data_IF_438294360226
#
_entry.id   IF_438294360226
#
_cell.length_a   1.000
_cell.length_b   1.000
_cell.length_c   1.000
_cell.angle_alpha   90.00
_cell.angle_beta   90.00
_cell.angle_gamma   90.00
#
_symmetry.space_group_name_H-M   'P 1'
#
loop_
_entity.id
_entity.type
_entity.pdbx_description
1 polymer ?
#
# COMPACT_ATOMS: atom_id res chain seq x y z
N UNK A 1 -36.99 6.79 -4.85
CA UNK A 1 -35.38 6.61 -5.79
C UNK A 1 -35.30 5.44 -5.59
N UNK A 2 -35.70 4.83 -6.53
CA UNK A 2 -34.99 2.90 -6.06
C UNK A 2 -33.48 3.52 -6.56
N UNK A 3 -32.65 3.06 -5.38
CA UNK A 3 -31.31 2.70 -5.31
C UNK A 3 -30.63 1.14 -6.31
N UNK A 4 -30.69 1.77 -7.73
CA UNK A 4 -30.25 0.40 -8.34
C UNK A 4 -29.52 -0.26 -7.70
N UNK A 5 -29.70 -1.54 -6.98
CA UNK A 5 -28.39 -2.54 -7.03
C UNK A 5 -27.35 -2.81 -8.51
N UNK A 6 -26.53 -1.90 -7.95
CA UNK A 6 -25.03 -2.27 -8.63
C UNK A 6 -24.77 -3.65 -8.50
N UNK A 7 -24.84 -4.57 -9.87
CA UNK A 7 -23.92 -5.94 -9.80
C UNK A 7 -22.90 -5.32 -9.88
N UNK A 8 -22.22 -6.13 -9.22
CA UNK A 8 -20.89 -5.99 -9.07
C UNK A 8 -20.58 -7.62 -10.00
N UNK A 9 -19.44 -7.36 -10.52
CA UNK A 9 -18.50 -8.48 -11.03
C UNK A 9 -17.31 -8.81 -10.77
N UNK A 10 -16.87 -9.45 -10.91
CA UNK A 10 -15.73 -10.64 -10.29
C UNK A 10 -14.86 -9.63 -10.60
N UNK A 11 -14.60 -9.66 -12.35
CA UNK A 11 -13.80 -9.15 -13.70
C UNK A 11 -13.80 -7.72 -12.69
N UNK A 12 -14.33 -7.17 -12.31
CA UNK A 12 -14.38 -5.40 -11.41
C UNK A 12 -13.23 -5.55 -10.52
N UNK A 13 -13.64 -6.35 -9.60
CA UNK A 13 -13.08 -6.52 -8.13
C UNK A 13 -11.61 -6.78 -8.86
N UNK A 14 -11.54 -7.60 -9.60
CA UNK A 14 -9.64 -8.75 -9.81
C UNK A 14 -9.52 -7.49 -10.42
N UNK A 15 -9.84 -6.47 -11.51
CA UNK A 15 -9.36 -5.55 -12.45
C UNK A 15 -8.83 -4.59 -11.12
N UNK A 16 -9.38 -4.21 -10.23
CA UNK A 16 -9.03 -3.54 -8.84
C UNK A 16 -7.31 -4.05 -8.01
N UNK A 17 -7.86 -5.13 -7.93
CA UNK A 17 -6.74 -6.08 -7.32
C UNK A 17 -5.58 -5.69 -7.95
N UNK A 18 -5.58 -5.75 -9.17
CA UNK A 18 -4.23 -6.09 -9.90
C UNK A 18 -3.61 -4.18 -9.95
N UNK A 19 -4.70 -3.25 -10.13
CA UNK A 19 -4.41 -1.56 -9.90
C UNK A 19 -3.91 -1.70 -8.51
N UNK A 20 -4.26 -2.02 -7.30
CA UNK A 20 -3.67 -1.80 -5.93
C UNK A 20 -2.42 -2.82 -5.70
N UNK A 21 -2.18 -3.96 -6.38
CA UNK A 21 -0.47 -4.36 -6.79
C UNK A 21 0.29 -3.83 -7.06
N UNK A 22 -0.19 -3.24 -8.22
CA UNK A 22 0.75 -2.25 -9.24
C UNK A 22 1.66 -1.06 -8.29
N UNK A 23 0.43 -0.33 -7.50
CA UNK A 23 0.35 0.63 -6.61
C UNK A 23 1.19 0.24 -5.75
N UNK A 24 0.71 -0.71 -4.93
CA UNK A 24 1.72 -1.26 -3.99
C UNK A 24 3.38 -1.70 -3.83
N UNK A 25 3.29 -2.34 -4.97
CA UNK A 25 4.81 -2.48 -5.82
C UNK A 25 5.75 -1.27 -6.20
N UNK A 26 5.18 -0.45 -6.67
CA UNK A 26 5.73 0.99 -6.85
C UNK A 26 6.16 1.44 -5.80
N UNK A 27 5.56 1.22 -4.27
CA UNK A 27 5.58 2.06 -3.46
C UNK A 27 6.69 1.59 -2.36
N UNK A 28 6.88 0.16 -3.03
CA UNK A 28 8.03 -0.35 -2.20
C UNK A 28 9.33 -0.28 -2.74
N UNK A 29 8.99 -0.23 -4.18
CA UNK A 29 10.89 0.08 -5.00
C UNK A 29 10.54 1.32 -4.90
N UNK A 30 9.88 2.24 -4.35
CA UNK A 30 10.40 3.78 -4.38
C UNK A 30 10.61 3.84 -2.57
N UNK A 31 10.12 2.95 -1.49
CA UNK A 31 10.46 2.92 -0.71
C UNK A 31 12.33 2.29 -0.47
N UNK A 32 12.41 1.48 -1.12
CA UNK A 32 14.00 0.96 -1.07
C UNK A 32 14.82 1.56 -1.62
N UNK A 33 14.48 2.72 -2.83
CA UNK A 33 15.30 3.55 -3.05
C UNK A 33 15.20 4.79 -1.99
N UNK A 34 14.88 5.01 -1.07
CA UNK A 34 14.30 6.24 0.18
C UNK A 34 15.69 5.49 0.98
N UNK A 35 15.58 4.31 1.49
CA UNK A 35 16.11 3.34 1.85
C UNK A 35 17.98 3.71 1.65
N UNK A 36 17.91 3.32 0.74
CA UNK A 36 19.33 3.55 0.31
C UNK A 36 19.92 4.66 0.05
N UNK A 37 19.16 5.50 -0.21
CA UNK A 37 19.67 7.31 0.13
C UNK A 37 19.91 7.69 1.36
N UNK A 38 18.77 7.41 2.18
CA UNK A 38 19.82 7.35 3.33
C UNK A 38 20.76 6.79 3.98
N UNK A 39 20.97 5.19 3.86
CA UNK A 39 22.10 4.88 4.03
C UNK A 39 23.59 5.45 3.15
N UNK A 40 23.46 5.99 2.33
CA UNK A 40 24.37 6.75 1.97
C UNK A 40 24.58 7.76 2.71
N UNK A 41 23.48 8.27 3.15
CA UNK A 41 23.67 9.63 3.85
C UNK A 41 24.49 9.62 4.94
N UNK A 42 24.17 7.74 6.03
CA UNK A 42 25.05 8.04 7.37
C UNK A 42 26.63 7.91 7.48
N UNK A 43 26.81 7.19 5.91
CA UNK A 43 28.27 7.89 5.71
C UNK A 43 29.25 8.96 5.89
N UNK A 44 28.29 9.98 5.59
CA UNK A 44 28.79 11.88 5.19
C UNK A 44 28.79 12.75 6.23
N UNK A 45 27.79 12.19 7.34
CA UNK A 45 27.11 13.24 8.49
C UNK A 45 27.69 12.44 9.84
N UNK A 46 28.36 13.51 10.96
CA UNK A 46 28.90 12.94 12.04
C UNK A 46 27.86 13.49 13.15
N UNK A 47 26.86 14.33 12.82
CA UNK A 47 25.89 15.32 13.93
C UNK A 47 24.97 13.96 14.05
N UNK A 48 25.41 13.83 15.74
CA UNK A 48 24.28 12.91 16.04
C UNK A 48 23.13 13.33 15.74
N UNK A 49 21.83 14.67 15.92
CA UNK A 49 20.96 15.00 15.81
C UNK A 49 20.57 14.63 14.12
N UNK A 50 21.41 14.76 12.88
CA UNK A 50 20.98 14.05 11.99
C UNK A 50 21.31 12.86 11.80
N UNK A 51 22.33 11.72 12.47
CA UNK A 51 22.12 10.35 12.55
C UNK A 51 20.71 10.12 12.76
N UNK A 52 20.61 10.49 14.00
CA UNK A 52 19.02 10.07 14.70
C UNK A 52 17.64 10.26 13.71
N UNK A 53 17.76 11.38 13.09
CA UNK A 53 16.96 11.65 11.91
C UNK A 53 16.80 10.62 11.18
N UNK A 54 17.94 10.14 10.41
CA UNK A 54 18.29 9.12 9.42
C UNK A 54 17.83 7.72 9.95
N UNK A 55 18.31 7.37 11.04
CA UNK A 55 17.33 6.50 12.01
C UNK A 55 16.26 6.33 11.93
N UNK A 56 15.10 7.34 12.34
CA UNK A 56 13.90 7.35 12.28
C UNK A 56 12.93 7.15 10.97
N UNK A 57 13.63 7.93 10.18
CA UNK A 57 13.41 7.49 8.39
C UNK A 57 13.67 6.47 7.68
N UNK A 58 14.67 5.76 8.16
CA UNK A 58 15.14 4.45 7.76
C UNK A 58 13.87 3.34 8.83
N UNK A 59 13.70 3.33 9.80
CA UNK A 59 12.38 2.83 10.76
C UNK A 59 10.99 2.95 9.86
N UNK A 60 10.83 4.10 10.15
CA UNK A 60 9.90 4.28 9.34
C UNK A 60 9.53 3.65 7.92
N UNK A 61 10.60 3.80 7.24
CA UNK A 61 10.47 3.01 6.14
C UNK A 61 10.24 1.50 5.92
N UNK A 62 10.53 0.86 6.55
CA UNK A 62 11.27 -0.53 7.17
C UNK A 62 9.21 -1.40 7.19
N UNK A 63 8.89 0.00 8.66
CA UNK A 63 7.30 -0.30 8.86
C UNK A 63 6.28 -0.04 7.58
N UNK A 64 6.58 0.54 6.80
CA UNK A 64 5.93 0.90 5.93
C UNK A 64 6.11 -0.31 4.77
N UNK A 65 7.23 -0.78 4.47
CA UNK A 65 7.80 -2.10 3.30
C UNK A 65 6.67 -3.40 4.43
N UNK A 66 6.92 -3.39 5.71
CA UNK A 66 6.11 -4.65 6.20
C UNK A 66 4.37 -4.68 5.87
N UNK A 67 3.67 -3.39 6.31
CA UNK A 67 2.37 -2.68 5.35
C UNK A 67 2.39 -3.07 4.44
N UNK A 68 3.16 -2.74 3.44
CA UNK A 68 2.84 -2.94 1.96
C UNK A 68 2.89 -4.48 2.18
N UNK A 69 3.80 -5.53 2.33
CA UNK A 69 3.47 -6.45 2.52
C UNK A 69 2.37 -7.51 2.58
N UNK A 70 1.94 -6.73 4.20
CA UNK A 70 0.69 -7.21 4.42
C UNK A 70 -0.29 -7.08 3.63
N UNK A 71 -0.38 -5.82 3.35
CA UNK A 71 -1.71 -5.73 2.12
C UNK A 71 -1.63 -6.29 0.61
N UNK A 72 -0.41 -6.44 0.48
CA UNK A 72 -0.33 -7.41 -0.93
C UNK A 72 -0.62 -8.90 -0.71
N UNK A 73 -0.58 -9.37 0.50
CA UNK A 73 -0.85 -10.83 0.76
C UNK A 73 -2.50 -10.54 1.50
N UNK A 74 -2.92 -10.32 1.64
CA UNK A 74 -4.52 -9.72 1.85
C UNK A 74 -5.22 -9.79 0.68
N UNK A 75 -4.56 -8.90 -0.30
CA UNK A 75 -5.30 -8.79 -1.57
C UNK A 75 -4.93 -10.43 -2.60
N UNK A 76 -4.03 -11.24 -2.09
CA UNK A 76 -3.75 -12.44 -2.61
C UNK A 76 -5.20 -13.61 -1.98
N UNK A 77 -5.25 -13.30 -0.70
CA UNK A 77 -6.30 -14.04 0.09
C UNK A 77 -7.26 -13.32 -0.23
N UNK A 78 -7.99 -12.46 -0.70
CA UNK A 78 -9.37 -12.22 -1.18
C UNK A 78 -9.51 -12.64 -2.36
N UNK A 79 -8.48 -12.70 -3.73
CA UNK A 79 -8.64 -13.12 -4.75
C UNK A 79 -8.64 -14.17 -5.04
N UNK A 80 -8.09 -15.50 -3.99
CA UNK A 80 -8.31 -16.96 -3.56
C UNK A 80 -9.80 -16.72 -3.79
N UNK A 81 -10.19 -16.67 -2.72
CA UNK A 81 -11.51 -16.37 -1.83
C UNK A 81 -12.51 -15.74 -3.49
N UNK A 82 -12.37 -15.05 -4.07
CA UNK A 82 -13.17 -14.80 -5.39
C UNK A 82 -12.98 -15.61 -6.06
N UNK A 83 -12.07 -16.34 -6.73
CA UNK A 83 -11.62 -17.60 -7.32
C UNK A 83 -12.70 -18.72 -7.24
N UNK A 84 -12.62 -18.77 -6.03
CA UNK A 84 -13.45 -20.02 -5.83
C UNK A 84 -15.03 -19.80 -5.69
N UNK A 85 -15.15 -18.61 -5.69
CA UNK A 85 -16.66 -18.56 -5.78
C UNK A 85 -16.85 -18.59 -7.21
N UNK A 86 -16.30 -17.78 -8.32
CA UNK A 86 -16.65 -18.10 -9.63
C UNK A 86 -16.85 -19.69 -10.04
N UNK A 87 -15.79 -20.68 -9.71
CA UNK A 87 -15.82 -21.70 -9.91
C UNK A 87 -16.71 -22.23 -9.26
N UNK A 88 -18.31 -22.03 -8.59
CA UNK A 88 -19.51 -22.42 -8.08
C UNK A 88 -20.22 -22.00 -9.25
N UNK A 89 -20.09 -21.29 -10.29
CA UNK A 89 -21.36 -20.80 -11.47
C UNK A 89 -21.90 -19.97 -10.77
N UNK A 90 -21.86 -19.31 -9.78
CA UNK A 90 -22.27 -18.03 -9.01
C UNK A 90 -21.55 -16.92 -10.04
N UNK A 91 -22.34 -15.85 -10.88
CA UNK A 91 -21.50 -14.61 -11.36
C UNK A 91 -22.15 -13.29 -10.80
N UNK A 92 -22.92 -13.51 -9.66
CA UNK A 92 -22.99 -12.37 -9.20
C UNK A 92 -22.35 -12.07 -7.32
N UNK A 93 -21.88 -11.69 -6.99
CA UNK A 93 -20.36 -11.49 -6.13
C UNK A 93 -21.74 -11.76 -4.72
N UNK A 94 -21.21 -12.64 -3.82
CA UNK A 94 -22.13 -12.71 -2.51
C UNK A 94 -21.23 -11.40 -1.55
N UNK A 95 -22.47 -10.49 -1.25
CA UNK A 95 -22.56 -9.40 -0.11
C UNK A 95 -21.32 -9.53 0.37
N UNK A 96 -20.87 -10.38 1.52
CA UNK A 96 -19.89 -10.50 1.99
C UNK A 96 -18.62 -10.55 1.27
N UNK A 97 -18.39 -10.63 -0.16
CA UNK A 97 -16.98 -10.51 -0.64
C UNK A 97 -17.28 -9.27 -1.11
N UNK A 98 -18.29 -8.93 -1.46
CA UNK A 98 -17.98 -7.16 -1.54
C UNK A 98 -17.78 -6.22 -1.05
N UNK A 99 -18.33 -6.60 0.36
CA UNK A 99 -18.05 -5.90 1.84
C UNK A 99 -16.40 -6.18 2.38
N UNK A 100 -15.93 -7.31 2.05
CA UNK A 100 -14.52 -7.34 2.13
C UNK A 100 -13.92 -6.45 1.33
N UNK A 101 -14.25 -6.46 0.02
CA UNK A 101 -13.65 -5.94 -0.76
C UNK A 101 -13.39 -4.03 -0.54
N UNK A 102 -15.07 -3.63 -0.13
CA UNK A 102 -15.38 -2.42 0.34
C UNK A 102 -14.28 -2.09 1.86
N UNK A 103 -14.16 -2.69 2.18
CA UNK A 103 -13.64 -2.66 3.16
C UNK A 103 -11.70 -2.05 3.15
N UNK A 104 -11.43 -3.25 2.06
CA UNK A 104 -9.84 -3.25 1.44
C UNK A 104 -9.79 -1.89 0.82
N UNK A 105 -10.62 -1.30 0.09
CA UNK A 105 -10.53 0.35 -0.36
C UNK A 105 -10.37 0.64 0.39
N UNK A 106 -11.04 1.25 1.45
CA UNK A 106 -11.07 2.07 2.48
C UNK A 106 -9.44 2.29 2.80
N UNK A 107 -8.94 0.50 3.18
CA UNK A 107 -7.46 0.93 3.80
C UNK A 107 -6.39 1.07 3.19
N UNK A 108 -6.37 0.70 1.56
CA UNK A 108 -6.11 1.41 0.62
C UNK A 108 -5.96 2.57 0.21
N UNK A 109 -7.48 3.91 0.27
CA UNK A 109 -7.19 5.03 0.63
C UNK A 109 -6.51 5.74 1.86
N UNK A 110 -6.52 4.90 2.78
CA UNK A 110 -5.94 5.69 4.41
C UNK A 110 -4.34 5.27 4.04
N UNK A 111 -3.79 4.07 3.50
CA UNK A 111 -2.47 4.09 3.25
C UNK A 111 -2.08 5.21 2.16
N UNK A 112 -2.63 5.49 1.27
CA UNK A 112 -2.16 6.49 0.62
C UNK A 112 -2.01 7.84 0.75
N UNK A 113 -2.92 8.55 1.93
CA UNK A 113 -2.96 9.45 2.47
C UNK A 113 -1.57 9.14 3.47
N UNK A 114 -0.75 8.44 4.46
CA UNK A 114 0.06 7.71 5.17
C UNK A 114 1.01 7.99 4.53
N UNK A 115 1.41 7.40 3.17
CA UNK A 115 2.22 7.41 2.38
C UNK A 115 2.76 8.53 1.65
N UNK A 116 2.08 9.99 1.51
CA UNK A 116 2.27 10.72 0.90
C UNK A 116 2.21 11.82 1.85
N UNK A 117 2.13 11.57 3.16
CA UNK A 117 2.73 12.15 4.48
C UNK A 117 4.11 12.23 4.68
N UNK A 118 4.43 10.98 4.48
CA UNK A 118 5.89 9.97 4.63
C UNK A 118 6.85 10.56 3.54
N UNK A 119 6.33 10.86 2.46
CA UNK A 119 6.93 11.44 1.69
C UNK A 119 7.43 13.07 1.36
N UNK A 120 6.48 13.52 2.03
CA UNK A 120 6.39 15.12 2.11
C UNK A 120 7.39 15.32 3.30
N UNK A 121 6.98 14.21 4.64
CA UNK A 121 8.25 14.51 5.40
C UNK A 121 9.65 14.27 5.42
N UNK A 122 10.19 13.16 4.40
CA UNK A 122 10.82 12.64 3.70
C UNK A 122 11.57 13.68 2.94
N UNK A 123 11.06 14.35 2.06
CA UNK A 123 11.66 15.30 1.27
C UNK A 123 12.25 16.36 1.68
N UNK A 124 11.46 17.06 2.66
CA UNK A 124 11.80 18.31 3.43
C UNK A 124 12.74 18.00 4.35
N UNK A 125 13.32 16.77 5.15
CA UNK A 125 14.34 16.07 5.52
C UNK A 125 15.71 16.47 4.55
N UNK A 126 15.60 16.08 3.00
CA UNK A 126 16.47 15.72 1.98
C UNK A 126 16.43 17.10 1.84
N UNK A 127 15.61 18.35 1.57
CA UNK A 127 16.32 19.31 1.08
C UNK A 127 16.50 19.92 2.73
N UNK A 128 16.55 19.64 3.77
CA UNK A 128 17.49 20.40 5.14
C UNK A 128 18.21 19.99 4.37
N UNK A 129 19.08 18.43 4.97
CA UNK A 129 20.60 18.15 4.90
C UNK A 129 21.21 17.83 4.00
N UNK A 130 20.83 18.23 2.74
CA UNK A 130 21.53 17.51 1.63
C UNK A 130 21.37 18.72 -0.12
#
# INVERSE_FOLDING_TARGET
MEKTKEVVYDENLHFEHQNWKSELDFWKDELKTFNNRLSELVSRYTSKEVLKQLEHYQNEIALHIGIIQDLQETIEEHEESIAGHSQKGDESMNIALVNTHMDFRKKMETQRQIYAQLKKGFFRFLTKYM
#
